data_IF_203707755843
#
_entry.id   IF_203707755843
#
_cell.length_a   1.000
_cell.length_b   1.000
_cell.length_c   1.000
_cell.angle_alpha   90.00
_cell.angle_beta   90.00
_cell.angle_gamma   90.00
#
_symmetry.space_group_name_H-M   'P 1'
#
loop_
_entity.id
_entity.type
_entity.pdbx_description
1 polymer ?
#
# COMPACT_ATOMS: atom_id res chain seq x y z
N UNK A 1 -50.88 7.52 -19.51
CA UNK A 1 -49.70 6.92 -20.10
C UNK A 1 -48.76 7.72 -20.61
N UNK A 2 -47.75 7.65 -19.42
CA UNK A 2 -46.29 7.84 -20.51
C UNK A 2 -45.46 8.00 -19.22
N UNK A 3 -44.56 6.96 -19.63
CA UNK A 3 -43.56 6.47 -18.92
C UNK A 3 -42.38 7.04 -18.34
N UNK A 4 -41.78 7.16 -17.34
CA UNK A 4 -40.52 8.15 -16.59
C UNK A 4 -39.32 7.02 -17.31
N UNK A 5 -38.40 7.68 -18.15
CA UNK A 5 -37.29 6.92 -18.77
C UNK A 5 -36.53 6.91 -17.57
N UNK A 6 -36.17 5.89 -16.58
CA UNK A 6 -35.35 5.47 -15.74
C UNK A 6 -34.02 5.44 -16.71
N UNK A 7 -33.30 6.81 -16.76
CA UNK A 7 -31.45 6.27 -16.56
C UNK A 7 -30.82 5.05 -16.01
N UNK A 8 -30.67 4.12 -17.07
CA UNK A 8 -30.04 2.81 -15.72
C UNK A 8 -28.34 3.27 -15.60
N UNK A 9 -28.21 3.85 -14.33
CA UNK A 9 -26.75 3.93 -14.11
C UNK A 9 -26.29 2.73 -13.97
N UNK A 10 -25.29 2.16 -15.55
CA UNK A 10 -24.47 1.57 -15.30
C UNK A 10 -23.36 1.49 -14.47
N UNK A 11 -23.67 0.68 -13.43
CA UNK A 11 -22.15 0.55 -12.18
C UNK A 11 -20.96 -0.25 -12.80
N UNK A 12 -20.36 1.02 -13.68
CA UNK A 12 -19.14 0.49 -13.83
C UNK A 12 -18.37 -0.05 -12.94
N UNK A 13 -17.81 -1.40 -13.47
CA UNK A 13 -16.93 -2.56 -12.45
C UNK A 13 -15.37 -1.87 -12.14
N UNK A 14 -15.05 -1.12 -11.01
CA UNK A 14 -13.85 -0.26 -11.14
C UNK A 14 -12.63 -0.91 -11.64
N UNK A 15 -12.88 -1.80 -11.32
CA UNK A 15 -11.17 -2.97 -11.83
C UNK A 15 -11.66 -2.69 -13.52
N UNK A 16 -12.63 -3.11 -14.51
CA UNK A 16 -12.90 -2.72 -15.66
C UNK A 16 -12.55 -1.04 -15.90
N UNK A 17 -12.78 -0.07 -15.04
CA UNK A 17 -11.99 1.11 -15.33
C UNK A 17 -10.80 1.29 -15.52
N UNK A 18 -9.82 0.17 -14.91
CA UNK A 18 -8.70 0.27 -14.89
C UNK A 18 -7.98 -0.58 -15.98
N UNK A 19 -8.43 -1.69 -16.51
CA UNK A 19 -8.25 -2.28 -17.88
C UNK A 19 -7.83 -1.32 -18.96
N UNK A 20 -6.42 -1.66 -19.27
CA UNK A 20 -6.04 -0.93 -20.34
C UNK A 20 -5.59 0.21 -20.42
N UNK A 21 -5.24 1.03 -19.02
CA UNK A 21 -4.96 2.34 -18.87
C UNK A 21 -3.76 2.16 -18.25
N UNK A 22 -2.82 1.21 -18.56
CA UNK A 22 -1.78 1.50 -18.17
C UNK A 22 -1.09 1.14 -16.83
N UNK A 23 -0.12 1.08 -16.00
CA UNK A 23 0.44 0.96 -14.94
C UNK A 23 0.54 2.02 -14.32
N UNK A 24 -0.07 1.99 -13.24
CA UNK A 24 -0.37 3.07 -12.08
C UNK A 24 0.82 2.84 -11.04
N UNK A 25 1.72 3.58 -10.60
CA UNK A 25 2.87 3.69 -9.86
C UNK A 25 2.74 4.64 -8.56
N UNK A 26 3.07 4.08 -7.88
CA UNK A 26 2.88 4.85 -6.19
C UNK A 26 4.29 6.53 -6.04
N UNK A 27 5.17 6.01 -7.43
CA UNK A 27 6.49 7.49 -7.11
C UNK A 27 7.76 6.90 -5.94
N UNK A 28 7.21 6.02 -5.29
CA UNK A 28 8.49 5.84 -4.19
C UNK A 28 10.24 5.75 -4.20
N UNK A 29 9.80 5.25 -5.31
CA UNK A 29 11.84 5.14 -5.90
C UNK A 29 12.49 6.40 -6.04
N UNK A 30 11.53 6.95 -6.95
CA UNK A 30 11.37 8.66 -7.39
C UNK A 30 11.62 9.78 -5.86
N UNK A 31 10.97 9.29 -5.13
CA UNK A 31 11.05 10.39 -3.97
C UNK A 31 11.99 9.99 -3.09
N UNK A 32 12.12 8.45 -2.42
CA UNK A 32 13.47 8.16 -1.70
C UNK A 32 15.20 8.56 -2.77
N UNK A 33 15.07 8.51 -3.82
CA UNK A 33 16.12 8.71 -4.32
C UNK A 33 16.57 10.23 -4.70
N UNK A 34 15.56 11.34 -4.40
CA UNK A 34 15.11 12.57 -4.12
C UNK A 34 15.25 12.83 -5.94
N UNK A 35 14.46 12.25 -6.82
CA UNK A 35 14.39 12.13 -7.91
C UNK A 35 12.78 13.08 -8.18
N UNK A 36 12.50 14.51 -7.00
CA UNK A 36 11.15 14.94 -7.06
C UNK A 36 10.38 15.28 -8.07
N UNK A 37 11.23 15.74 -9.27
CA UNK A 37 10.45 16.22 -10.56
C UNK A 37 9.62 15.22 -11.18
N UNK A 38 10.83 14.05 -11.11
CA UNK A 38 9.75 12.86 -11.62
C UNK A 38 9.10 12.01 -10.97
N UNK A 39 8.89 12.00 -9.88
CA UNK A 39 8.24 12.00 -8.61
C UNK A 39 7.02 12.50 -8.95
N UNK A 40 6.84 13.71 -9.44
CA UNK A 40 6.09 14.79 -9.84
C UNK A 40 5.13 14.13 -10.63
N UNK A 41 6.03 13.82 -12.16
CA UNK A 41 5.63 13.64 -13.41
C UNK A 41 4.96 12.14 -12.77
N UNK A 42 5.20 11.42 -12.11
CA UNK A 42 4.64 9.97 -12.11
C UNK A 42 3.11 9.46 -11.72
N UNK A 43 3.45 10.50 -10.21
CA UNK A 43 2.33 11.30 -9.48
C UNK A 43 0.72 11.90 -10.36
N UNK A 44 1.45 12.68 -11.12
CA UNK A 44 0.76 13.21 -12.26
C UNK A 44 0.17 11.86 -13.18
N UNK A 45 0.96 11.32 -13.53
CA UNK A 45 0.34 10.21 -14.60
C UNK A 45 -0.62 9.26 -13.52
N UNK A 46 -0.12 9.14 -12.45
CA UNK A 46 -0.98 8.10 -11.59
C UNK A 46 -2.27 8.69 -11.58
N UNK A 47 -2.20 10.22 -10.45
CA UNK A 47 -4.04 10.61 -11.01
C UNK A 47 -4.76 10.70 -12.18
N UNK A 48 -4.04 10.89 -13.33
CA UNK A 48 -4.85 10.86 -14.90
C UNK A 48 -5.38 9.65 -15.19
N UNK A 49 -4.81 8.65 -14.87
CA UNK A 49 -5.39 6.79 -14.88
C UNK A 49 -6.28 6.36 -13.89
N UNK A 50 -6.34 7.16 -12.68
CA UNK A 50 -7.16 7.27 -11.64
C UNK A 50 -8.26 7.72 -11.40
N UNK A 51 -8.23 9.23 -12.52
CA UNK A 51 -9.51 9.63 -12.38
C UNK A 51 -10.88 8.87 -12.32
N UNK A 52 -11.24 8.26 -13.52
CA UNK A 52 -12.42 7.66 -13.50
C UNK A 52 -12.75 6.70 -12.59
N UNK A 53 -11.72 6.21 -11.50
CA UNK A 53 -12.03 5.51 -10.46
C UNK A 53 -12.36 6.67 -8.98
N UNK A 54 -11.79 7.74 -9.30
CA UNK A 54 -12.01 9.32 -8.24
C UNK A 54 -13.09 9.69 -8.31
N UNK A 55 -13.68 9.35 -10.16
CA UNK A 55 -15.27 9.55 -9.95
C UNK A 55 -16.27 9.07 -9.48
N UNK A 56 -15.87 7.44 -9.44
CA UNK A 56 -16.99 6.47 -9.30
C UNK A 56 -17.44 7.29 -7.32
N UNK A 57 -18.67 6.37 -6.81
CA UNK A 57 -18.83 6.93 -5.71
C UNK A 57 -17.73 5.94 -4.12
N UNK A 58 -17.17 6.74 -3.81
CA UNK A 58 -16.15 6.37 -2.38
C UNK A 58 -15.47 5.02 -2.53
N UNK A 59 -15.42 4.46 -3.51
CA UNK A 59 -14.94 3.41 -3.40
C UNK A 59 -13.37 3.73 -3.15
N UNK A 60 -13.28 2.74 -2.11
CA UNK A 60 -11.68 2.45 -1.30
C UNK A 60 -10.78 2.07 -2.51
N UNK A 61 -9.58 2.49 -2.54
CA UNK A 61 -8.14 1.68 -2.99
C UNK A 61 -7.59 1.08 -2.26
N UNK A 62 -7.43 -0.31 -2.03
CA UNK A 62 -6.78 -0.97 -1.52
C UNK A 62 -5.33 -1.19 -1.85
N UNK A 63 -4.63 -1.12 -1.25
CA UNK A 63 -2.98 -1.03 -1.43
C UNK A 63 -2.48 -1.91 -1.25
N UNK A 64 -1.85 -3.43 -1.66
CA UNK A 64 -1.05 -4.39 -1.08
C UNK A 64 0.62 -4.29 -0.74
N UNK A 65 0.83 -3.17 -1.36
CA UNK A 65 2.48 -2.95 -0.75
C UNK A 65 1.88 -1.55 0.20
N UNK A 66 2.54 -1.99 1.55
CA UNK A 66 2.47 -0.95 2.74
C UNK A 66 3.07 0.56 2.31
N UNK A 67 4.83 0.28 1.82
CA UNK A 67 5.70 1.17 1.56
C UNK A 67 4.64 2.11 0.09
N UNK A 68 3.98 1.82 -0.80
CA UNK A 68 3.04 2.52 -1.67
C UNK A 68 2.16 2.73 -1.06
N UNK A 69 1.28 1.99 0.04
CA UNK A 69 -0.08 2.95 0.34
C UNK A 69 0.79 4.22 1.67
N UNK A 70 1.72 4.11 1.70
CA UNK A 70 2.31 5.16 2.86
C UNK A 70 2.46 6.68 1.50
N UNK A 71 3.11 6.40 0.94
CA UNK A 71 3.47 7.19 -0.43
C UNK A 71 2.31 7.83 -0.91
N UNK A 72 1.13 7.03 -1.54
CA UNK A 72 -0.22 7.32 -1.82
C UNK A 72 -0.68 8.33 -0.63
N UNK A 73 -0.42 8.21 0.15
CA UNK A 73 -1.06 9.01 1.41
C UNK A 73 -0.36 9.77 2.06
N UNK A 74 0.57 10.11 2.26
CA UNK A 74 1.63 11.48 2.61
C UNK A 74 2.41 12.08 1.32
N UNK A 75 3.28 11.60 0.73
CA UNK A 75 4.34 12.08 -0.44
C UNK A 75 3.29 12.59 -1.51
N UNK A 76 1.98 12.17 -1.88
CA UNK A 76 1.23 12.49 -3.25
C UNK A 76 0.55 13.77 -3.04
N UNK A 77 0.14 14.13 -1.54
CA UNK A 77 -0.60 15.36 -1.52
C UNK A 77 0.66 16.61 -0.95
N UNK A 78 1.57 16.13 -0.62
CA UNK A 78 2.52 17.11 0.16
C UNK A 78 2.99 17.52 -1.25
N UNK A 79 3.66 16.45 -2.09
CA UNK A 79 3.85 16.63 -3.63
C UNK A 79 3.28 17.52 -4.64
N UNK A 80 1.97 17.29 -4.69
CA UNK A 80 1.06 17.63 -5.48
C UNK A 80 -0.34 18.55 -4.81
N UNK A 81 0.11 19.17 -4.05
CA UNK A 81 -0.93 20.04 -3.14
C UNK A 81 -1.50 20.99 -3.51
N UNK A 82 -1.21 21.38 -5.29
CA UNK A 82 -1.76 22.28 -5.91
C UNK A 82 -3.14 21.16 -6.68
N UNK A 83 -3.15 19.93 -6.85
CA UNK A 83 -3.99 19.17 -7.65
C UNK A 83 -5.02 18.54 -6.54
N UNK A 84 -6.34 18.78 -6.37
CA UNK A 84 -7.37 18.14 -5.52
C UNK A 84 -7.39 16.56 -5.58
N UNK A 85 -7.24 15.98 -6.76
CA UNK A 85 -7.12 14.76 -6.57
C UNK A 85 -6.46 13.97 -6.23
N UNK A 86 -5.01 14.59 -5.36
CA UNK A 86 -4.06 14.32 -4.83
C UNK A 86 -4.59 13.80 -3.00
N UNK A 87 -5.41 14.68 -2.97
CA UNK A 87 -5.78 14.59 -1.57
C UNK A 87 -7.23 13.60 -1.72
N UNK A 88 -8.06 13.36 -2.68
CA UNK A 88 -8.86 12.46 -2.95
C UNK A 88 -8.49 11.12 -2.97
N UNK A 89 -7.73 10.89 -3.55
CA UNK A 89 -6.81 9.84 -3.96
C UNK A 89 -6.25 8.97 -2.41
N UNK A 90 -5.46 9.81 -1.89
CA UNK A 90 -5.03 9.76 -0.43
C UNK A 90 -6.09 9.18 0.77
N UNK A 91 -7.09 9.90 0.63
CA UNK A 91 -8.55 9.61 1.79
C UNK A 91 -8.95 8.58 1.64
N UNK A 92 -8.68 7.52 -0.02
CA UNK A 92 -9.37 6.37 -0.30
C UNK A 92 -8.19 5.27 -0.26
N UNK A 93 -7.34 5.73 -0.19
CA UNK A 93 -6.26 4.15 0.00
C UNK A 93 -6.59 3.63 1.18
N UNK A 94 -6.13 2.36 1.39
CA UNK A 94 -6.53 1.61 2.40
C UNK A 94 -5.31 0.43 2.24
N UNK A 95 -4.53 0.26 3.35
CA UNK A 95 -3.76 -1.34 3.35
C UNK A 95 -4.69 -2.47 3.40
N UNK A 96 -4.22 -3.65 2.75
CA UNK A 96 -5.30 -4.58 3.06
C UNK A 96 -5.61 -5.12 4.43
N UNK A 97 -4.79 -4.48 5.56
CA UNK A 97 -5.25 -5.48 6.76
C UNK A 97 -6.95 -4.38 6.71
N UNK A 98 -6.45 -2.74 6.91
CA UNK A 98 -7.65 -1.88 7.38
C UNK A 98 -8.80 -2.15 5.81
N UNK A 99 -9.09 -2.19 5.23
CA UNK A 99 -9.56 -2.65 4.19
C UNK A 99 -10.31 -4.29 4.60
N UNK A 100 -9.76 -4.88 5.28
CA UNK A 100 -10.36 -5.99 5.83
C UNK A 100 -11.63 -5.89 7.28
N UNK A 101 -10.65 -4.64 7.95
CA UNK A 101 -11.80 -4.30 9.06
C UNK A 101 -12.67 -3.75 8.78
N UNK A 102 -12.62 -2.58 8.02
CA UNK A 102 -13.75 -1.38 7.43
C UNK A 102 -14.64 -2.26 6.78
N UNK A 103 -14.06 -3.38 5.59
CA UNK A 103 -15.13 -3.75 4.66
C UNK A 103 -15.58 -5.08 5.00
N UNK A 104 -15.14 -5.66 5.31
CA UNK A 104 -15.71 -6.86 5.99
C UNK A 104 -15.56 -7.21 7.09
N UNK A 105 -16.03 -6.85 8.33
CA UNK A 105 -15.95 -5.89 10.06
C UNK A 105 -16.91 -7.89 10.58
N UNK A 106 -17.80 -8.84 9.76
CA UNK A 106 -18.20 -10.06 9.87
C UNK A 106 -17.14 -11.01 9.30
N UNK A 107 -16.31 -11.27 8.60
CA UNK A 107 -15.09 -11.88 8.60
C UNK A 107 -13.50 -11.86 9.35
N UNK A 108 -14.08 -13.27 9.47
CA UNK A 108 -12.53 -13.40 10.43
C UNK A 108 -11.63 -14.52 9.53
N UNK A 109 -10.23 -14.14 9.38
CA UNK A 109 -9.47 -15.47 9.16
C UNK A 109 -9.46 -16.67 9.50
N UNK A 110 -9.21 -17.71 8.68
CA UNK A 110 -8.90 -18.76 8.81
C UNK A 110 -8.02 -18.68 10.21
N UNK A 111 -8.03 -19.72 11.10
CA UNK A 111 -6.65 -19.72 12.07
C UNK A 111 -5.77 -20.67 11.54
N UNK A 112 -4.68 -19.85 11.83
CA UNK A 112 -3.79 -21.04 10.83
C UNK A 112 -2.59 -21.50 12.45
N UNK A 113 -2.90 -20.35 13.54
CA UNK A 113 -2.22 -21.50 14.89
C UNK A 113 -0.78 -21.94 15.04
N UNK A 114 -0.04 -20.44 14.44
CA UNK A 114 1.60 -20.96 13.95
C UNK A 114 2.72 -19.72 14.51
N UNK A 115 3.69 -19.75 14.96
CA UNK A 115 4.26 -18.92 14.51
C UNK A 115 4.52 -18.13 13.32
N UNK A 116 5.01 -16.90 13.68
CA UNK A 116 5.12 -16.39 12.12
C UNK A 116 5.99 -14.85 12.63
N UNK A 117 7.33 -15.03 11.93
CA UNK A 117 8.38 -13.73 11.84
C UNK A 117 7.82 -13.08 10.86
N UNK A 118 7.98 -11.85 10.90
CA UNK A 118 7.57 -10.66 9.68
C UNK A 118 8.52 -9.01 10.11
N UNK A 119 7.89 -8.40 9.26
CA UNK A 119 8.35 -7.31 9.44
C UNK A 119 7.20 -6.49 9.03
N UNK A 120 7.41 -5.13 9.77
CA UNK A 120 6.38 -3.80 9.41
C UNK A 120 7.25 -3.06 8.51
N UNK A 121 6.89 -2.90 7.30
CA UNK A 121 7.53 -1.50 6.81
C UNK A 121 8.00 -0.89 7.32
N UNK A 122 9.04 -0.07 7.18
CA UNK A 122 9.78 0.85 7.41
C UNK A 122 8.66 2.54 7.23
N UNK A 123 8.53 2.26 6.19
CA UNK A 123 7.12 3.59 5.46
C UNK A 123 5.89 3.59 6.04
N UNK A 124 5.65 1.85 6.32
CA UNK A 124 4.21 1.53 7.30
C UNK A 124 4.42 2.12 8.42
N UNK A 125 5.08 1.54 9.48
CA UNK A 125 5.70 1.86 10.90
C UNK A 125 5.52 3.63 10.69
N UNK A 126 6.39 4.67 9.87
CA UNK A 126 7.08 6.04 9.93
C UNK A 126 5.21 6.56 10.04
N UNK A 127 4.76 5.88 8.42
CA UNK A 127 3.17 6.96 8.03
C UNK A 127 1.86 6.16 8.41
N UNK A 128 1.42 4.93 8.74
CA UNK A 128 0.54 4.39 8.72
C UNK A 128 0.22 3.55 9.81
N UNK A 129 1.01 2.89 10.50
CA UNK A 129 1.02 1.93 11.81
C UNK A 129 0.89 0.73 11.51
N UNK A 130 0.78 -0.13 12.28
CA UNK A 130 0.60 -1.54 11.87
C UNK A 130 -0.58 -2.48 13.17
N UNK A 131 -1.41 -1.25 13.02
CA UNK A 131 -2.71 -1.71 14.16
C UNK A 131 -3.25 -2.84 13.73
N UNK A 132 -4.12 -2.50 12.52
CA UNK A 132 -4.94 -3.51 11.45
C UNK A 132 -4.23 -4.63 11.25
N UNK A 133 -3.34 -4.79 11.19
CA UNK A 133 -2.17 -5.66 10.67
C UNK A 133 -1.99 -6.76 12.30
N UNK A 134 -1.48 -5.94 13.35
CA UNK A 134 -1.45 -6.70 14.98
C UNK A 134 -2.59 -7.51 14.76
N UNK A 135 -3.90 -6.70 14.58
CA UNK A 135 -4.73 -7.47 14.82
C UNK A 135 -5.87 -8.41 13.64
N UNK A 136 -5.24 -8.61 12.52
CA UNK A 136 -5.56 -9.60 11.72
C UNK A 136 -4.67 -10.60 12.06
N UNK A 137 -3.27 -10.71 12.45
CA UNK A 137 -2.38 -11.54 12.80
C UNK A 137 -2.94 -12.16 13.77
N UNK A 138 -3.52 -11.77 14.88
CA UNK A 138 -3.60 -12.27 16.00
C UNK A 138 -5.44 -13.37 15.86
N UNK A 139 -5.92 -12.53 15.32
CA UNK A 139 -7.50 -13.03 14.99
C UNK A 139 -6.85 -14.57 13.92
N UNK A 140 -5.61 -14.63 13.42
CA UNK A 140 -5.61 -15.72 12.48
C UNK A 140 -4.84 -16.60 13.44
N UNK A 141 -4.85 -16.09 14.59
CA UNK A 141 -3.94 -17.45 15.48
C UNK A 141 -2.45 -17.29 15.45
N UNK A 142 -2.02 -16.18 14.36
CA UNK A 142 -0.48 -16.02 14.24
C UNK A 142 0.27 -15.18 15.35
N UNK A 143 1.32 -16.03 16.07
CA UNK A 143 2.07 -15.79 16.94
C UNK A 143 3.43 -15.31 16.81
N UNK A 144 4.59 -14.10 17.91
CA UNK A 144 5.49 -14.26 17.27
C UNK A 144 5.72 -12.66 17.05
N UNK A 145 6.86 -11.74 16.72
CA UNK A 145 6.69 -10.31 16.77
C UNK A 145 7.20 -10.31 15.19
N UNK A 146 6.74 -8.98 15.03
CA UNK A 146 7.12 -8.48 13.88
C UNK A 146 8.26 -7.62 14.32
N UNK A 147 9.34 -8.04 13.72
CA UNK A 147 10.73 -7.14 13.17
C UNK A 147 10.69 -5.76 13.22
N UNK A 148 11.35 -5.29 14.03
CA UNK A 148 12.00 -3.84 13.88
C UNK A 148 12.62 -3.74 13.01
N UNK A 149 13.38 -2.61 12.66
CA UNK A 149 14.73 -2.14 11.41
C UNK A 149 13.68 -2.45 9.99
N UNK A 150 14.87 -2.40 9.06
CA UNK A 150 14.64 -2.19 7.74
C UNK A 150 15.24 -3.32 7.33
N UNK A 151 14.37 -3.58 6.00
CA UNK A 151 14.96 -5.13 5.07
C UNK A 151 15.82 -4.47 4.17
N UNK A 152 16.34 -3.30 3.88
CA UNK A 152 17.79 -2.48 3.52
C UNK A 152 16.97 -2.30 1.86
N UNK A 153 15.65 -3.01 1.65
CA UNK A 153 15.33 -2.50 0.07
C UNK A 153 14.44 -1.62 -0.55
N UNK A 154 14.06 -0.39 0.28
CA UNK A 154 13.10 0.93 0.00
C UNK A 154 13.40 1.24 -1.34
N UNK A 155 12.49 1.42 -1.67
CA UNK A 155 12.74 1.84 -3.07
C UNK A 155 13.21 1.23 -4.31
N UNK A 156 14.46 1.47 -5.17
CA UNK A 156 15.19 0.08 -5.69
C UNK A 156 16.69 0.48 -4.80
N UNK A 157 16.97 0.36 -3.57
CA UNK A 157 17.83 0.94 -3.09
C UNK A 157 18.90 0.07 -2.79
N UNK A 158 18.46 -1.13 -2.21
CA UNK A 158 19.61 -2.41 -2.53
C UNK A 158 19.79 -3.04 -3.59
N UNK A 159 18.69 -2.69 -4.86
CA UNK A 159 19.00 -3.04 -6.18
C UNK A 159 20.25 -2.72 -7.32
N UNK A 160 20.93 -1.13 -6.51
CA UNK A 160 21.20 -0.11 -7.00
C UNK A 160 22.92 -0.77 -7.30
N UNK A 161 23.73 -0.27 -7.93
CA UNK A 161 25.03 -1.20 -8.00
C UNK A 161 26.26 -0.41 -6.55
N UNK A 162 26.74 -1.69 -6.09
CA UNK A 162 27.11 -0.80 -5.11
C UNK A 162 26.42 -0.71 -3.35
N UNK A 163 25.19 -0.90 -3.37
CA UNK A 163 24.77 -1.16 -2.53
C UNK A 163 23.92 -1.97 -1.59
N UNK A 164 24.41 -3.48 -1.87
CA UNK A 164 24.15 -4.59 -1.84
C UNK A 164 24.61 -4.78 -0.32
N UNK A 165 25.66 -4.19 0.04
CA UNK A 165 26.78 -4.81 1.30
C UNK A 165 25.74 -4.08 2.39
N UNK A 166 25.14 -2.45 2.11
CA UNK A 166 25.22 -1.92 3.23
C UNK A 166 23.13 -2.14 3.34
N UNK A 167 22.24 -2.90 1.89
CA UNK A 167 20.94 -3.30 1.73
C UNK A 167 21.16 -4.48 2.86
N UNK A 168 22.16 -5.20 2.76
CA UNK A 168 22.28 -6.62 3.65
C UNK A 168 22.52 -6.26 4.96
N UNK A 169 23.36 -5.39 4.93
CA UNK A 169 23.29 -4.71 6.65
C UNK A 169 22.54 -4.76 7.40
N UNK A 170 21.61 -3.71 6.60
CA UNK A 170 20.34 -3.51 6.97
C UNK A 170 19.45 -4.53 7.63
N UNK A 171 19.32 -5.47 6.68
CA UNK A 171 18.17 -6.23 6.69
C UNK A 171 19.20 -7.77 8.07
N UNK A 172 20.43 -7.30 8.29
CA UNK A 172 20.75 -8.41 9.28
C UNK A 172 21.05 -7.41 10.39
N UNK A 173 20.34 -6.70 10.48
CA UNK A 173 20.21 -5.91 11.67
C UNK A 173 19.03 -6.71 13.06
N UNK A 174 17.94 -6.72 12.11
CA UNK A 174 16.98 -7.50 12.94
C UNK A 174 15.66 -8.81 12.10
N UNK A 175 15.58 -8.31 10.77
CA UNK A 175 15.07 -9.45 9.95
C UNK A 175 15.77 -10.24 9.88
N UNK A 176 16.73 -10.69 9.19
CA UNK A 176 17.38 -11.75 8.60
C UNK A 176 17.65 -12.75 9.91
N UNK A 177 18.14 -11.81 11.25
CA UNK A 177 18.40 -13.33 11.96
C UNK A 177 16.92 -13.74 12.59
N UNK A 178 16.18 -12.78 12.68
CA UNK A 178 14.70 -13.17 13.03
C UNK A 178 14.14 -14.19 12.41
N UNK A 179 14.27 -14.13 10.90
CA UNK A 179 13.79 -15.50 9.92
C UNK A 179 15.09 -16.42 9.57
N UNK A 180 16.22 -16.56 10.27
CA UNK A 180 16.96 -17.72 10.37
C UNK A 180 16.76 -18.34 11.85
N UNK A 181 15.95 -17.72 12.82
CA UNK A 181 15.76 -18.19 14.39
C UNK A 181 14.40 -18.90 14.23
N UNK A 182 13.57 -18.27 13.22
CA UNK A 182 12.22 -19.22 12.66
C UNK A 182 12.70 -20.47 12.55
N UNK A 183 12.31 -21.64 13.37
CA UNK A 183 12.36 -23.03 12.58
C UNK A 183 11.79 -22.90 11.40
N UNK A 184 11.45 -24.20 10.47
CA UNK A 184 11.51 -24.91 9.32
C UNK A 184 9.19 -24.58 9.54
N UNK A 185 9.21 -23.92 8.77
CA UNK A 185 7.61 -23.78 8.30
C UNK A 185 6.94 -25.38 7.89
#
# INVERSE_FOLDING_TARGET
SKGAEGGVAVAMDPVSLLRGRGRVCCGLTYVSTGQLDRARAVLRRTLDLMEPVLETAAAPVVVLEPSCAAALRSDLPELLHDDPRARRLADRVLTFAEALERLAPDWTPPRVDRPAVGQTHCHQHAVLGDTADRRLRAAAGLSGELSGGCCGLAGNFGFEKGHFEVSAACAEEQLLPGVRAAGEG
#
